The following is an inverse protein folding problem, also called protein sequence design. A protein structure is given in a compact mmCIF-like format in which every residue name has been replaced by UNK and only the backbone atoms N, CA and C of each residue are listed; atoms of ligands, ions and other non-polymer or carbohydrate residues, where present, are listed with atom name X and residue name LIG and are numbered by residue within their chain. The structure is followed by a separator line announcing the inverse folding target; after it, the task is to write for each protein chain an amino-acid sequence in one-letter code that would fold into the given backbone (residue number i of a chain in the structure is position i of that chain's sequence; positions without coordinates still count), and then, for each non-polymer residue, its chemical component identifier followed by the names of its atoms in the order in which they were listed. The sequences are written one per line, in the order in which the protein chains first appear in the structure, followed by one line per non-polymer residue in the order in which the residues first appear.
data_IF_896190257720
#
_entry.id   IF_896190257720
#
_cell.length_a   1.000
_cell.length_b   1.000
_cell.length_c   1.000
_cell.angle_alpha   90.00
_cell.angle_beta   90.00
_cell.angle_gamma   90.00
#
_symmetry.space_group_name_H-M   'P 1'
#
loop_
_entity.id
_entity.type
_entity.pdbx_description
1 polymer ?
#
# COMPACT_ATOMS: atom_id res chain seq x y z
N UNK A 1 11.02 -15.27 27.13
CA UNK A 1 9.43 -14.36 27.50
C UNK A 1 9.47 -13.17 26.73
N UNK A 2 9.57 -12.73 25.15
CA UNK A 2 9.92 -11.11 24.61
C UNK A 2 8.17 -11.09 24.68
N UNK A 3 8.14 -9.25 25.47
CA UNK A 3 6.84 -8.87 25.02
C UNK A 3 7.28 -8.04 23.78
N UNK A 4 7.45 -8.06 22.56
CA UNK A 4 7.20 -7.23 21.51
C UNK A 4 6.06 -6.84 21.26
N UNK A 5 5.59 -5.97 22.36
CA UNK A 5 4.59 -4.84 22.06
C UNK A 5 5.18 -3.34 21.26
N UNK A 6 5.24 -3.65 20.06
CA UNK A 6 6.11 -2.45 19.04
C UNK A 6 4.75 -1.33 19.39
N UNK A 7 5.22 -0.55 20.59
CA UNK A 7 4.38 1.06 20.66
C UNK A 7 5.07 2.16 20.11
N UNK A 8 5.17 1.82 18.59
CA UNK A 8 5.44 2.75 17.64
C UNK A 8 4.03 2.93 17.12
N UNK A 9 3.17 3.87 17.09
CA UNK A 9 2.82 5.25 16.30
C UNK A 9 3.22 5.03 14.97
N UNK A 10 2.78 3.88 14.15
CA UNK A 10 3.09 4.10 12.38
C UNK A 10 2.23 4.36 12.36
N UNK A 11 1.85 5.83 11.90
CA UNK A 11 1.31 6.61 11.41
C UNK A 11 1.61 6.44 9.64
N UNK A 12 2.87 6.42 9.16
CA UNK A 12 2.98 5.84 8.05
C UNK A 12 2.55 4.57 7.72
N UNK A 13 1.52 4.31 6.63
CA UNK A 13 1.43 2.98 6.50
C UNK A 13 1.61 2.72 4.88
N UNK A 14 2.15 2.24 4.52
CA UNK A 14 2.83 1.68 3.54
C UNK A 14 1.81 0.68 2.93
N UNK A 15 1.07 0.14 1.88
CA UNK A 15 0.03 -1.03 1.15
C UNK A 15 1.31 -1.46 -0.06
N UNK A 16 1.33 -2.65 -0.32
CA UNK A 16 1.96 -3.60 -1.26
C UNK A 16 0.99 -4.24 -2.10
N UNK A 17 0.93 -4.29 -2.85
CA UNK A 17 -0.21 -5.05 -4.02
C UNK A 17 0.70 -5.13 -5.06
N UNK A 18 0.43 -6.65 -4.87
CA UNK A 18 1.18 -7.69 -5.72
C UNK A 18 0.08 -8.13 -6.65
N UNK A 19 0.19 -8.33 -8.06
CA UNK A 19 -0.43 -8.60 -9.04
C UNK A 19 0.28 -9.79 -10.47
N UNK A 20 -0.41 -10.16 -10.30
CA UNK A 20 0.40 -11.18 -11.67
C UNK A 20 -0.52 -10.13 -13.10
N UNK A 21 -0.88 -9.45 -13.14
CA UNK A 21 -1.76 -8.84 -14.00
C UNK A 21 -2.34 -7.69 -13.48
N UNK A 22 -1.87 -6.56 -14.06
CA UNK A 22 -2.50 -4.85 -13.85
C UNK A 22 -3.81 -4.75 -13.41
N UNK A 23 -4.23 -4.97 -11.77
CA UNK A 23 -5.54 -4.94 -11.42
C UNK A 23 -6.01 -3.69 -11.41
N UNK A 24 -6.28 -2.77 -12.01
CA UNK A 24 -6.87 -1.10 -12.11
C UNK A 24 -8.12 -1.60 -11.24
N UNK A 25 -9.00 -2.71 -10.52
CA UNK A 25 -9.61 -2.30 -10.02
C UNK A 25 -10.11 -2.76 -8.69
N UNK A 26 -8.00 -3.18 -8.04
CA UNK A 26 -8.15 -3.62 -6.86
C UNK A 26 -7.09 -2.08 -6.71
N UNK A 27 -6.29 -0.95 -7.06
CA UNK A 27 -5.71 0.38 -7.72
C UNK A 27 -7.37 1.37 -6.98
N UNK A 28 -8.06 0.94 -7.81
CA UNK A 28 -9.37 2.21 -7.48
C UNK A 28 -10.18 1.82 -6.20
N UNK A 29 -9.89 0.31 -5.56
CA UNK A 29 -10.84 0.46 -4.93
C UNK A 29 -10.10 1.09 -3.51
N UNK A 30 -8.60 0.85 -3.61
CA UNK A 30 -7.35 1.19 -2.72
C UNK A 30 -7.66 2.41 -2.61
N UNK A 31 -7.52 3.38 -3.51
CA UNK A 31 -7.56 4.77 -3.67
C UNK A 31 -9.11 5.32 -3.35
N UNK A 32 -10.14 4.85 -3.48
CA UNK A 32 -11.37 5.46 -3.15
C UNK A 32 -11.48 5.18 -1.90
N UNK A 33 -10.99 4.11 -0.92
CA UNK A 33 -10.51 4.04 0.56
C UNK A 33 -10.02 5.02 1.08
N UNK A 34 -8.83 5.46 0.51
CA UNK A 34 -7.79 6.52 0.64
C UNK A 34 -8.62 8.19 0.44
N UNK A 35 -9.65 8.28 -0.25
CA UNK A 35 -10.10 8.97 -0.75
C UNK A 35 -11.66 9.54 0.23
N UNK A 36 -12.29 8.51 0.33
CA UNK A 36 -13.54 8.60 1.56
C UNK A 36 -12.92 8.87 2.54
N UNK A 37 -11.73 8.53 3.73
CA UNK A 37 -11.06 8.68 4.93
C UNK A 37 -10.08 9.93 4.38
N UNK A 38 -10.01 10.82 3.41
CA UNK A 38 -9.03 12.50 2.68
C UNK A 38 -8.26 11.96 3.34
N UNK A 39 -7.36 10.79 3.23
CA UNK A 39 -6.23 10.21 3.79
C UNK A 39 -5.38 10.51 2.33
N UNK A 40 -4.25 11.34 2.17
CA UNK A 40 -3.60 11.82 1.01
C UNK A 40 -2.23 10.58 1.03
N UNK A 41 -2.33 10.13 -0.05
CA UNK A 41 -1.13 8.73 -0.85
C UNK A 41 -0.27 9.93 -1.74
N UNK A 42 0.74 8.70 -1.70
CA UNK A 42 1.88 8.56 -3.18
C UNK A 42 1.30 7.03 -3.61
N UNK A 43 1.20 6.94 -4.74
CA UNK A 43 1.65 5.77 -5.56
C UNK A 43 2.67 5.36 -6.70
N UNK A 44 3.30 4.73 -6.57
CA UNK A 44 4.07 4.28 -7.64
C UNK A 44 3.92 2.10 -8.14
N UNK A 45 4.12 2.17 -9.18
CA UNK A 45 4.37 0.58 -9.41
C UNK A 45 5.62 0.46 -10.23
N UNK A 46 5.83 -0.81 -9.97
CA UNK A 46 7.00 -1.94 -10.43
C UNK A 46 6.66 -2.68 -10.99
N UNK A 47 7.30 -3.34 -11.81
CA UNK A 47 7.26 -4.59 -12.79
C UNK A 47 8.56 -5.70 -12.08
N UNK A 48 8.48 -6.19 -11.39
CA UNK A 48 9.49 -7.29 -10.94
C UNK A 48 9.54 -8.51 -11.75
N UNK A 49 10.56 -8.39 -13.12
CA UNK A 49 10.86 -9.35 -14.11
C UNK A 49 11.09 -10.69 -13.30
N UNK A 50 11.86 -10.93 -12.33
CA UNK A 50 11.99 -11.81 -11.79
C UNK A 50 10.99 -13.04 -11.29
N UNK A 51 9.96 -12.34 -11.13
CA UNK A 51 8.34 -12.69 -10.63
C UNK A 51 7.61 -13.02 -11.51
N UNK A 52 7.80 -11.72 -12.44
CA UNK A 52 6.54 -11.54 -13.32
C UNK A 52 5.20 -11.28 -12.83
N UNK A 53 5.76 -9.95 -12.06
CA UNK A 53 4.16 -9.66 -11.26
C UNK A 53 4.78 -8.54 -11.30
N UNK A 54 3.43 -7.36 -11.29
CA UNK A 54 3.37 -6.38 -10.96
C UNK A 54 3.08 -5.59 -9.63
N UNK A 55 3.59 -5.29 -9.34
CA UNK A 55 4.12 -4.33 -8.09
C UNK A 55 3.34 -2.96 -7.94
N UNK A 56 2.36 -2.63 -6.85
CA UNK A 56 1.86 -1.20 -6.98
C UNK A 56 1.68 -1.07 -5.04
N UNK A 57 2.64 0.10 -5.07
CA UNK A 57 2.75 0.28 -3.59
C UNK A 57 1.99 1.96 -3.36
N UNK A 58 1.57 2.02 -2.20
CA UNK A 58 0.75 3.15 -1.57
C UNK A 58 1.04 3.23 -0.56
N UNK A 59 2.02 4.77 -0.40
CA UNK A 59 2.24 5.48 1.26
C UNK A 59 1.99 6.25 1.26
N UNK A 60 1.13 6.59 2.82
CA UNK A 60 0.51 7.54 2.99
C UNK A 60 0.94 7.94 4.36
N UNK A 61 0.66 9.09 5.16
CA UNK A 61 1.01 9.44 6.37
C UNK A 61 -0.21 9.97 6.89
N UNK A 62 -0.34 9.17 8.06
CA UNK A 62 -1.62 10.13 9.05
C UNK A 62 -1.28 10.60 9.65
N UNK A 63 -1.65 11.96 10.04
CA UNK A 63 -1.20 13.20 10.44
C UNK A 63 -1.51 13.15 12.25
#
# INVERSE_FOLDING_TARGET
MADNKVYHKINDLNIELYTTKKNLVAEAKLEQVLDDHEIPYESYGTFIESEKMYQKVYETRLM
#
